data_IF_881451097093
#
_entry.id   IF_881451097093
#
_cell.length_a   1.000
_cell.length_b   1.000
_cell.length_c   1.000
_cell.angle_alpha   90.00
_cell.angle_beta   90.00
_cell.angle_gamma   90.00
#
_symmetry.space_group_name_H-M   'P 1'
#
loop_
_entity.id
_entity.type
_entity.pdbx_description
1 polymer ?
#
# COMPACT_ATOMS: atom_id res chain seq x y z
N UNK A 1 -3.04 -6.45 -3.79
CA UNK A 1 -3.84 -5.75 -1.82
C UNK A 1 -3.41 -6.54 -1.11
N UNK A 2 -2.61 -6.14 -0.19
CA UNK A 2 -2.76 -6.60 1.17
C UNK A 2 -3.02 -5.88 2.46
N UNK A 3 -3.65 -6.16 3.18
CA UNK A 3 -3.83 -5.47 4.46
C UNK A 3 -2.82 -5.20 5.66
N UNK A 4 -2.24 -3.99 5.57
CA UNK A 4 -1.27 -3.26 6.65
C UNK A 4 -1.99 -2.33 7.32
N UNK A 5 -1.23 -1.88 8.61
CA UNK A 5 -0.37 -2.55 9.18
C UNK A 5 -0.76 -4.09 10.24
N UNK A 6 -0.29 -4.96 11.15
CA UNK A 6 -1.04 -5.75 11.65
C UNK A 6 -1.96 -5.18 12.37
N UNK A 7 -1.07 -5.08 13.31
CA UNK A 7 -1.79 -4.31 14.63
C UNK A 7 -1.07 -3.10 15.12
N UNK A 8 -1.58 -1.98 16.28
CA UNK A 8 -1.13 -1.20 16.85
C UNK A 8 -0.46 -1.21 18.00
N UNK A 9 0.77 -0.18 18.49
CA UNK A 9 1.34 -0.50 19.70
C UNK A 9 1.71 1.32 20.38
N UNK A 10 1.80 1.53 21.38
CA UNK A 10 1.96 2.64 22.03
C UNK A 10 3.76 3.13 21.21
N UNK A 11 3.60 4.18 20.06
CA UNK A 11 5.01 4.51 19.46
C UNK A 11 4.18 6.30 19.47
N UNK A 12 4.00 7.08 20.49
CA UNK A 12 3.80 8.29 20.34
C UNK A 12 4.36 8.39 21.60
N UNK A 13 5.31 9.83 22.02
CA UNK A 13 5.67 10.74 23.05
C UNK A 13 6.66 8.71 24.28
N UNK A 14 6.93 8.20 23.53
CA UNK A 14 7.42 6.97 24.81
C UNK A 14 8.79 7.45 25.47
N UNK A 15 8.97 7.80 26.52
CA UNK A 15 10.33 8.01 27.09
C UNK A 15 11.21 6.73 27.65
N UNK A 16 12.45 6.72 27.12
CA UNK A 16 13.20 5.56 26.94
C UNK A 16 14.50 5.93 26.88
N UNK A 17 15.31 5.05 27.13
CA UNK A 17 16.92 5.17 27.46
C UNK A 17 17.23 5.99 26.31
N UNK A 18 18.57 6.78 26.19
CA UNK A 18 18.95 7.65 25.16
C UNK A 18 20.51 7.65 25.60
N UNK A 19 21.56 7.92 24.81
CA UNK A 19 23.00 8.41 25.24
C UNK A 19 23.44 8.84 26.19
N UNK A 20 24.04 8.62 27.11
CA UNK A 20 24.20 9.52 28.08
C UNK A 20 24.89 10.66 27.84
N UNK A 21 25.64 10.88 26.91
CA UNK A 21 26.82 12.34 26.77
C UNK A 21 25.04 13.30 25.91
N UNK A 22 23.95 12.70 25.86
CA UNK A 22 22.27 13.21 25.04
C UNK A 22 21.49 13.06 26.28
N UNK A 23 22.04 13.16 27.62
CA UNK A 23 21.08 13.23 29.54
C UNK A 23 20.88 11.77 29.24
N UNK A 24 20.98 10.62 29.00
CA UNK A 24 20.74 9.15 29.52
C UNK A 24 19.16 8.78 28.88
N UNK A 25 18.08 9.61 29.17
CA UNK A 25 16.79 9.46 28.32
C UNK A 25 16.17 10.54 27.77
N UNK A 26 15.83 9.88 27.06
CA UNK A 26 14.61 11.07 25.93
C UNK A 26 12.93 10.43 26.09
N UNK A 27 12.60 11.48 25.46
CA UNK A 27 11.03 11.14 24.47
C UNK A 27 11.30 11.34 22.80
N UNK A 28 10.69 10.03 22.80
CA UNK A 28 10.62 9.75 21.22
C UNK A 28 9.26 9.44 20.48
N UNK A 29 9.04 9.87 19.70
CA UNK A 29 7.91 9.27 18.42
C UNK A 29 8.18 8.65 17.50
N UNK A 30 7.23 7.50 16.83
CA UNK A 30 7.71 6.89 15.73
C UNK A 30 7.31 5.50 16.13
N UNK A 31 6.74 4.69 14.72
CA UNK A 31 6.99 3.39 14.68
C UNK A 31 8.10 2.32 15.02
N UNK A 32 8.90 2.91 14.91
CA UNK A 32 10.52 2.63 15.70
C UNK A 32 10.28 2.70 17.06
N UNK A 33 9.34 3.02 17.80
CA UNK A 33 9.29 3.41 19.46
C UNK A 33 7.81 2.22 19.54
N UNK A 34 6.73 1.87 18.48
CA UNK A 34 5.96 0.88 18.72
C UNK A 34 6.53 -0.73 18.30
N UNK A 35 7.10 -0.79 17.56
CA UNK A 35 7.68 -2.19 17.63
C UNK A 35 8.47 -2.61 18.32
N UNK A 36 9.21 -1.67 18.84
CA UNK A 36 9.72 -3.13 20.49
C UNK A 36 8.76 -2.96 21.26
N UNK A 37 7.33 -2.61 21.96
CA UNK A 37 6.46 -2.98 22.47
C UNK A 37 5.85 -4.13 22.40
N UNK A 38 6.15 -4.27 20.67
CA UNK A 38 5.38 -6.21 19.91
C UNK A 38 6.50 -6.47 20.58
N UNK A 39 8.09 -6.49 20.14
CA UNK A 39 8.56 -7.65 20.16
C UNK A 39 8.72 -7.93 21.81
N UNK A 40 8.50 -7.12 22.51
CA UNK A 40 8.57 -7.28 24.41
C UNK A 40 7.77 -8.14 24.38
N UNK A 41 6.56 -7.96 24.04
CA UNK A 41 4.88 -8.78 24.32
C UNK A 41 5.32 -10.43 23.50
N UNK A 42 5.60 -9.98 22.19
CA UNK A 42 5.96 -11.46 21.90
C UNK A 42 7.31 -11.93 22.54
N UNK A 43 8.09 -11.99 23.88
CA UNK A 43 8.59 -12.06 24.11
C UNK A 43 8.43 -13.03 25.36
N UNK A 44 6.76 -12.22 25.84
CA UNK A 44 6.16 -12.53 27.28
C UNK A 44 5.19 -14.39 26.82
N UNK A 45 4.74 -13.45 25.36
CA UNK A 45 4.07 -15.00 25.20
C UNK A 45 4.76 -16.16 24.71
N UNK A 46 5.99 -16.45 24.26
CA UNK A 46 7.23 -17.09 24.33
C UNK A 46 7.64 -17.83 25.66
N UNK A 47 7.84 -17.07 26.68
CA UNK A 47 8.16 -16.99 27.68
C UNK A 47 6.54 -18.08 28.31
N UNK A 48 5.71 -17.92 28.31
CA UNK A 48 4.42 -18.45 28.70
C UNK A 48 4.12 -19.51 28.15
N UNK A 49 4.27 -19.93 26.55
CA UNK A 49 4.12 -21.04 25.69
C UNK A 49 5.77 -20.83 24.60
N UNK A 50 6.52 -21.47 25.09
CA UNK A 50 7.56 -21.61 24.41
C UNK A 50 7.81 -22.39 22.48
N UNK A 51 6.37 -22.99 22.85
CA UNK A 51 6.07 -23.81 21.51
C UNK A 51 5.21 -23.06 20.60
N UNK A 52 4.39 -21.90 21.03
CA UNK A 52 3.98 -20.95 19.88
C UNK A 52 4.73 -20.43 18.42
N UNK A 53 4.20 -20.76 17.54
CA UNK A 53 4.67 -20.44 16.31
C UNK A 53 4.56 -18.95 15.70
N UNK A 54 4.97 -18.67 14.45
CA UNK A 54 5.08 -17.21 14.41
C UNK A 54 3.53 -16.82 14.14
N UNK A 55 3.14 -17.72 13.98
CA UNK A 55 1.90 -17.77 12.62
C UNK A 55 0.65 -17.76 14.09
N UNK A 56 1.00 -18.41 14.58
CA UNK A 56 0.16 -18.62 16.00
C UNK A 56 0.19 -17.33 16.87
N UNK A 57 1.48 -16.75 17.02
CA UNK A 57 1.94 -15.66 17.60
C UNK A 57 1.09 -14.50 17.17
N UNK A 58 1.18 -14.19 16.01
CA UNK A 58 0.86 -13.01 14.92
C UNK A 58 -0.86 -13.49 15.02
N UNK A 59 -1.30 -14.63 15.35
CA UNK A 59 -2.88 -14.40 15.04
C UNK A 59 -3.75 -14.27 16.45
N UNK A 60 -3.10 -14.45 17.66
CA UNK A 60 -3.37 -14.25 19.06
C UNK A 60 -3.23 -12.98 19.05
N UNK A 61 -2.06 -12.09 18.63
CA UNK A 61 -1.79 -10.80 19.10
C UNK A 61 -3.06 -10.06 17.97
N UNK A 62 -3.34 -10.32 17.15
CA UNK A 62 -4.29 -9.85 16.08
C UNK A 62 -5.91 -9.81 16.67
N UNK A 63 -5.71 -11.16 17.40
CA UNK A 63 -7.45 -11.60 17.84
C UNK A 63 -7.85 -10.42 18.69
N UNK A 64 -7.07 -10.54 19.70
CA UNK A 64 -7.14 -9.52 20.71
C UNK A 64 -6.84 -8.01 20.97
N UNK A 65 -6.45 -7.55 19.84
CA UNK A 65 -5.86 -5.78 19.53
C UNK A 65 -7.36 -5.58 20.06
N UNK A 66 -7.38 -5.04 20.25
CA UNK A 66 -8.72 -3.53 20.78
C UNK A 66 -8.32 -2.42 19.45
N UNK A 67 -9.75 -2.61 18.56
CA UNK A 67 -10.02 -1.61 17.73
C UNK A 67 -9.95 -0.19 18.51
N UNK A 68 -9.47 0.97 17.91
CA UNK A 68 -10.13 2.40 18.35
C UNK A 68 -10.87 3.12 17.51
N UNK A 69 -11.97 3.86 18.30
CA UNK A 69 -12.17 4.41 17.68
C UNK A 69 -11.87 6.05 16.65
N UNK A 70 -12.16 6.39 15.49
CA UNK A 70 -11.79 7.26 14.58
C UNK A 70 -11.22 8.52 15.76
N UNK A 71 -9.54 8.88 15.45
CA UNK A 71 -9.63 9.70 16.26
C UNK A 71 -9.69 11.14 15.74
N UNK A 72 -10.07 11.54 14.81
CA UNK A 72 -11.15 13.13 14.44
C UNK A 72 -12.00 13.18 15.20
N UNK A 73 -12.99 11.96 15.88
CA UNK A 73 -14.18 12.21 16.35
C UNK A 73 -14.50 10.96 17.41
N UNK A 74 -13.45 10.77 18.80
CA UNK A 74 -13.65 9.55 19.25
C UNK A 74 -15.27 9.40 19.65
N UNK A 75 -16.36 10.35 19.30
CA UNK A 75 -17.67 10.65 20.53
C UNK A 75 -18.52 9.76 19.37
N UNK A 76 -17.79 9.59 18.16
CA UNK A 76 -19.22 8.89 17.08
C UNK A 76 -19.47 7.74 17.18
N UNK A 77 -18.19 6.79 17.86
CA UNK A 77 -18.45 5.36 18.04
C UNK A 77 -17.74 5.03 16.81
N UNK A 78 -17.60 5.07 16.12
CA UNK A 78 -16.93 5.02 14.69
C UNK A 78 -15.68 3.94 14.56
N UNK A 79 -14.95 3.10 14.55
CA UNK A 79 -13.89 2.53 14.41
C UNK A 79 -13.02 3.02 12.84
N UNK A 80 -11.91 3.77 13.88
CA UNK A 80 -10.56 3.82 12.26
C UNK A 80 -10.52 3.21 11.59
N UNK A 81 -10.18 2.87 10.29
CA UNK A 81 -10.06 2.37 9.36
C UNK A 81 -8.91 0.87 9.14
N UNK A 82 -9.23 0.20 9.30
CA UNK A 82 -8.47 -0.78 9.60
C UNK A 82 -6.90 -1.47 9.08
N UNK A 83 -6.88 -0.17 7.70
CA UNK A 83 -5.55 0.09 7.17
C UNK A 83 -4.88 0.78 7.66
N UNK A 84 -5.53 1.84 8.92
CA UNK A 84 -4.64 2.94 9.45
C UNK A 84 -4.17 2.05 10.63
N UNK A 85 -4.68 1.14 11.04
CA UNK A 85 -4.93 0.51 13.15
C UNK A 85 -4.48 -0.79 12.70
N UNK A 86 -4.37 -1.53 11.74
CA UNK A 86 -4.44 -3.08 11.63
C UNK A 86 -5.88 -3.24 12.33
N UNK A 87 -5.26 -4.29 12.79
CA UNK A 87 -6.13 -5.45 14.23
C UNK A 87 -6.45 -4.23 15.89
N UNK A 88 -6.06 -3.35 15.61
CA UNK A 88 -5.87 -2.56 16.71
C UNK A 88 -5.12 -2.59 17.60
N UNK A 89 -5.18 -1.84 18.93
CA UNK A 89 -4.07 -1.38 20.42
C UNK A 89 -3.84 -3.21 20.52
N UNK A 90 -2.55 -3.52 20.62
CA UNK A 90 -1.73 -4.59 21.38
C UNK A 90 -2.81 -5.17 22.66
N UNK A 91 -3.54 -6.41 23.05
CA UNK A 91 -3.69 -6.74 24.45
C UNK A 91 -2.83 -7.72 24.62
N UNK A 92 -1.56 -7.84 25.79
CA UNK A 92 -0.32 -8.61 25.68
C UNK A 92 -1.11 -9.65 27.01
N UNK A 93 -1.63 -9.65 28.00
CA UNK A 93 -1.92 -10.66 28.74
C UNK A 93 -3.67 -11.27 28.21
N UNK A 94 -4.42 -10.65 27.78
CA UNK A 94 -5.23 -11.73 26.89
C UNK A 94 -4.98 -12.62 25.76
N UNK A 95 -3.60 -11.82 24.85
CA UNK A 95 -3.14 -12.66 23.79
C UNK A 95 -2.21 -13.78 24.81
N UNK A 96 -1.61 -13.74 25.82
CA UNK A 96 -1.63 -15.17 26.62
C UNK A 96 -2.78 -15.95 27.49
N UNK A 97 -3.35 -14.95 27.91
CA UNK A 97 -4.67 -16.13 28.72
C UNK A 97 -5.93 -16.37 28.00
N UNK A 98 -5.83 -16.06 27.06
CA UNK A 98 -7.13 -16.22 25.75
C UNK A 98 -7.03 -17.52 25.46
N UNK A 99 -8.36 -18.17 25.43
CA UNK A 99 -8.70 -19.79 24.95
C UNK A 99 -9.26 -19.95 23.78
N UNK A 100 -9.35 -18.33 22.79
CA UNK A 100 -10.25 -18.76 21.66
C UNK A 100 -9.58 -17.78 20.98
N UNK A 101 -8.55 -18.34 19.53
CA UNK A 101 -7.92 -18.22 18.47
C UNK A 101 -8.94 -18.01 17.20
N UNK A 102 -8.69 -17.00 16.54
CA UNK A 102 -9.38 -17.31 14.98
C UNK A 102 -8.52 -16.86 13.64
N UNK A 103 -8.33 -18.34 12.93
CA UNK A 103 -7.39 -17.95 12.08
C UNK A 103 -8.21 -18.05 10.59
N UNK A 104 -7.46 -17.46 9.73
CA UNK A 104 -6.73 -16.13 9.11
C UNK A 104 -7.16 -14.85 10.53
N UNK A 105 -5.87 -14.57 10.74
CA UNK A 105 -5.79 -13.12 11.98
C UNK A 105 -6.33 -11.97 11.42
N UNK A 106 -6.37 -12.04 9.77
CA UNK A 106 -6.57 -10.61 9.02
C UNK A 106 -7.36 -11.05 7.88
N UNK A 107 -8.09 -10.46 6.89
CA UNK A 107 -8.52 -10.55 5.52
C UNK A 107 -7.84 -9.34 4.87
N UNK A 108 -7.32 -10.09 3.90
CA UNK A 108 -6.99 -8.98 2.56
C UNK A 108 -8.11 -9.37 1.76
N UNK A 109 -9.21 -8.67 0.79
CA UNK A 109 -10.53 -8.85 0.80
C UNK A 109 -9.96 -8.72 -0.90
N UNK A 110 -8.94 -7.93 -1.14
CA UNK A 110 -8.38 -7.70 -2.16
C UNK A 110 -9.60 -6.48 -3.09
N UNK A 111 -9.30 -6.86 -4.53
CA UNK A 111 -10.27 -5.52 -5.24
C UNK A 111 -11.69 -6.30 -5.79
N UNK A 112 -12.18 -5.62 -5.42
CA UNK A 112 -14.01 -6.28 -5.71
C UNK A 112 -14.29 -6.64 -6.85
N UNK A 113 -13.65 -6.13 -8.24
CA UNK A 113 -13.83 -6.21 -9.77
C UNK A 113 -14.62 -7.77 -9.66
N UNK A 114 -14.01 -8.84 -9.44
CA UNK A 114 -14.42 -9.89 -9.29
C UNK A 114 -15.38 -10.76 -8.75
N UNK A 115 -15.91 -9.91 -7.85
CA UNK A 115 -17.09 -10.15 -6.78
C UNK A 115 -16.68 -10.36 -5.18
N UNK A 116 -17.55 -10.84 -4.50
CA UNK A 116 -17.21 -10.69 -3.31
C UNK A 116 -15.97 -11.79 -2.98
N UNK A 117 -15.22 -11.29 -2.02
CA UNK A 117 -14.12 -12.45 -1.47
C UNK A 117 -14.72 -13.22 -0.54
N UNK A 118 -14.38 -14.58 -0.76
CA UNK A 118 -14.88 -15.84 0.04
C UNK A 118 -13.91 -16.58 0.60
N UNK A 119 -13.89 -16.14 2.23
CA UNK A 119 -12.81 -17.31 2.69
C UNK A 119 -13.38 -18.05 4.25
N UNK A 120 -12.82 -19.13 4.26
CA UNK A 120 -12.93 -20.06 5.77
C UNK A 120 -12.06 -18.80 7.09
N UNK A 121 -13.17 -19.32 8.09
CA UNK A 121 -12.49 -18.80 9.29
C UNK A 121 -12.61 -19.75 10.27
N UNK A 122 -11.49 -19.94 10.41
CA UNK A 122 -11.44 -21.22 11.63
C UNK A 122 -11.18 -20.48 13.28
N UNK A 123 -12.06 -21.24 14.02
CA UNK A 123 -12.39 -20.98 15.13
C UNK A 123 -11.71 -22.27 16.22
N UNK A 124 -10.91 -22.04 16.84
CA UNK A 124 -9.76 -23.01 17.59
C UNK A 124 -10.22 -22.70 19.02
N UNK A 125 -11.06 -23.76 20.02
CA UNK A 125 -11.48 -23.55 21.50
C UNK A 125 -10.14 -24.16 22.13
N UNK A 126 -9.23 -23.39 22.89
CA UNK A 126 -8.13 -23.95 23.62
C UNK A 126 -8.36 -24.20 25.41
N UNK A 127 -10.01 -23.84 25.44
CA UNK A 127 -10.07 -23.97 26.77
C UNK A 127 -10.52 -25.30 27.22
N UNK A 128 -11.25 -24.90 28.60
CA UNK A 128 -11.74 -26.69 29.14
C UNK A 128 -13.35 -26.68 29.01
N UNK A 129 -13.79 -25.82 28.33
CA UNK A 129 -15.59 -26.25 28.19
C UNK A 129 -15.62 -25.62 26.61
N UNK A 130 -17.17 -26.31 26.34
CA UNK A 130 -17.61 -26.02 25.10
C UNK A 130 -17.97 -24.77 24.86
N UNK A 131 -17.68 -24.41 23.61
CA UNK A 131 -18.35 -22.93 23.22
C UNK A 131 -18.98 -22.32 22.24
N UNK A 132 -20.03 -21.85 22.19
CA UNK A 132 -21.09 -21.51 21.21
C UNK A 132 -20.34 -19.77 20.61
N UNK A 133 -19.96 -19.89 19.56
CA UNK A 133 -19.98 -18.68 19.19
C UNK A 133 -20.85 -17.80 18.09
N UNK A 134 -21.10 -16.65 18.10
CA UNK A 134 -21.94 -15.87 17.24
C UNK A 134 -20.81 -14.83 16.62
N UNK A 135 -21.47 -14.41 15.03
CA UNK A 135 -20.54 -13.73 14.46
C UNK A 135 -21.69 -13.10 13.75
N UNK A 136 -20.59 -11.63 14.02
CA UNK A 136 -21.49 -10.18 13.18
C UNK A 136 -19.88 -9.65 12.90
N UNK A 137 -20.63 -8.40 12.23
CA UNK A 137 -19.75 -7.25 11.85
C UNK A 137 -19.46 -5.70 12.53
N UNK A 138 -18.59 -5.24 12.43
CA UNK A 138 -18.31 -4.23 12.78
C UNK A 138 -17.52 -2.66 11.63
N UNK A 139 -18.73 -1.95 11.12
CA UNK A 139 -17.78 -0.75 10.15
C UNK A 139 -16.69 -0.14 10.75
N UNK A 140 -16.11 0.04 10.02
CA UNK A 140 -14.90 1.50 10.16
C UNK A 140 -14.31 1.93 9.11
N UNK A 141 -14.03 3.07 9.63
CA UNK A 141 -13.53 4.12 8.11
C UNK A 141 -13.03 3.75 7.31
N UNK A 142 -13.84 4.51 6.06
CA UNK A 142 -13.21 3.67 4.46
C UNK A 142 -12.65 5.30 3.80
N UNK A 143 -11.63 5.11 3.16
CA UNK A 143 -10.99 6.56 2.54
C UNK A 143 -10.81 6.33 1.02
N UNK A 144 -10.97 7.51 0.39
CA UNK A 144 -11.01 7.05 -0.55
C UNK A 144 -10.88 9.04 -1.28
N UNK A 145 -10.36 9.34 -2.97
CA UNK A 145 -9.73 10.20 -3.18
C UNK A 145 -10.35 10.48 -4.61
N UNK A 146 -10.83 11.38 -4.91
CA UNK A 146 -11.05 11.82 -6.21
C UNK A 146 -9.34 12.57 -7.01
N UNK A 147 -8.85 11.44 -7.66
CA UNK A 147 -7.88 11.69 -8.11
C UNK A 147 -6.85 12.54 -7.53
N UNK A 148 -6.18 12.43 -6.02
CA UNK A 148 -5.51 12.82 -5.20
C UNK A 148 -5.40 11.91 -4.46
N UNK A 149 -4.55 10.35 -4.19
CA UNK A 149 -4.25 9.61 -3.11
C UNK A 149 -3.52 10.56 -2.09
N UNK A 150 -2.69 11.32 -2.12
CA UNK A 150 -1.81 12.08 -1.14
C UNK A 150 -3.23 12.78 -0.12
N UNK A 151 -4.25 12.94 -0.56
CA UNK A 151 -5.18 14.07 0.36
C UNK A 151 -6.42 12.68 1.17
N UNK A 152 -6.74 12.02 1.18
CA UNK A 152 -7.71 11.25 1.38
C UNK A 152 -8.62 11.53 2.25
N UNK A 153 -9.77 11.35 1.62
CA UNK A 153 -11.08 11.85 2.21
C UNK A 153 -11.53 10.71 3.42
N UNK A 154 -12.20 10.74 4.07
CA UNK A 154 -12.62 9.66 4.83
C UNK A 154 -14.31 10.11 5.10
N UNK A 155 -14.49 8.45 5.20
CA UNK A 155 -16.41 7.90 4.72
C UNK A 155 -16.34 7.12 5.56
N UNK A 156 -18.09 6.90 5.65
CA UNK A 156 -18.43 5.89 6.18
C UNK A 156 -18.92 5.09 5.09
N UNK A 157 -18.56 3.82 4.68
CA UNK A 157 -18.77 3.14 3.73
C UNK A 157 -19.32 1.73 4.41
N UNK A 158 -20.63 1.06 4.44
CA UNK A 158 -20.41 -0.30 4.87
C UNK A 158 -20.01 -1.22 3.78
N UNK A 159 -19.78 -2.36 4.55
CA UNK A 159 -19.46 -3.81 3.48
C UNK A 159 -20.59 -4.80 3.68
N UNK A 160 -20.84 -5.75 2.54
CA UNK A 160 -21.86 -6.69 2.63
C UNK A 160 -20.99 -7.69 3.16
N UNK A 161 -21.42 -8.27 4.60
CA UNK A 161 -20.81 -8.99 5.41
C UNK A 161 -21.33 -10.32 5.16
N UNK A 162 -21.19 -11.58 4.40
CA UNK A 162 -22.13 -12.97 4.91
C UNK A 162 -21.34 -13.81 5.55
N UNK A 163 -21.90 -14.94 6.59
CA UNK A 163 -21.51 -16.02 7.20
C UNK A 163 -22.37 -17.32 6.39
N UNK A 164 -21.95 -18.54 6.47
CA UNK A 164 -22.20 -19.56 6.31
C UNK A 164 -23.29 -20.04 7.01
N UNK A 165 -22.82 -19.70 8.51
CA UNK A 165 -23.74 -19.72 9.84
C UNK A 165 -23.48 -18.46 10.71
N UNK A 166 -24.15 -18.14 11.80
CA UNK A 166 -23.76 -16.64 12.08
C UNK A 166 -23.54 -17.76 13.97
N UNK A 167 -23.96 -18.84 13.78
CA UNK A 167 -23.78 -19.78 15.32
C UNK A 167 -22.59 -21.13 14.95
N UNK A 168 -21.17 -20.71 16.01
CA UNK A 168 -20.75 -22.21 15.63
C UNK A 168 -20.59 -22.53 17.27
N UNK A 169 -21.00 -23.82 17.25
CA UNK A 169 -20.65 -24.64 18.56
C UNK A 169 -19.06 -25.21 18.27
N UNK A 170 -18.27 -25.28 18.92
CA UNK A 170 -16.72 -25.16 19.05
C UNK A 170 -15.94 -25.79 20.48
N UNK A 171 -16.18 -27.57 20.61
CA UNK A 171 -16.09 -28.18 21.76
C UNK A 171 -14.81 -27.86 22.37
N UNK A 172 -14.80 -27.86 23.17
CA UNK A 172 -13.50 -28.29 24.21
C UNK A 172 -11.97 -29.00 23.79
N UNK A 173 -10.89 -27.63 23.61
CA UNK A 173 -10.06 -28.35 22.64
C UNK A 173 -10.10 -28.86 21.11
N UNK A 174 -11.10 -28.48 20.83
CA UNK A 174 -11.14 -28.47 19.01
C UNK A 174 -11.08 -27.44 18.70
N UNK A 175 -11.51 -27.21 16.72
CA UNK A 175 -11.61 -26.24 16.37
C UNK A 175 -12.49 -26.49 14.78
N UNK A 176 -13.61 -25.22 14.52
CA UNK A 176 -14.26 -25.51 13.35
C UNK A 176 -14.36 -24.13 12.32
N UNK A 177 -14.74 -24.72 11.71
CA UNK A 177 -14.49 -23.61 10.60
C UNK A 177 -16.46 -22.59 10.51
N UNK A 178 -16.04 -21.36 9.42
CA UNK A 178 -17.50 -21.21 9.45
C UNK A 178 -16.69 -20.42 7.56
N UNK A 179 -17.45 -19.88 6.68
CA UNK A 179 -16.87 -19.74 5.48
C UNK A 179 -17.79 -18.08 5.76
N UNK A 180 -17.17 -16.83 5.18
CA UNK A 180 -17.59 -15.44 5.22
C UNK A 180 -16.86 -15.16 3.97
N UNK A 181 -18.23 -14.06 3.88
CA UNK A 181 -18.07 -13.38 1.70
C UNK A 181 -18.05 -12.32 2.11
N UNK A 182 -17.29 -11.15 2.12
CA UNK A 182 -16.91 -9.55 2.38
C UNK A 182 -17.18 -9.32 0.82
N UNK A 183 -17.77 -8.32 0.82
CA UNK A 183 -17.79 -7.31 -0.62
C UNK A 183 -18.24 -5.75 -0.18
N UNK A 184 -17.50 -4.84 -1.15
CA UNK A 184 -18.28 -3.59 -0.59
C UNK A 184 -19.66 -3.29 -0.92
N UNK A 185 -19.95 -2.35 -0.05
CA UNK A 185 -21.61 -1.63 -0.28
C UNK A 185 -21.44 -1.55 -2.19
N UNK A 186 -22.92 -1.64 -2.63
CA UNK A 186 -23.10 -1.39 -3.95
C UNK A 186 -23.03 0.42 -4.37
N UNK A 187 -22.08 0.66 -5.45
CA UNK A 187 -22.26 2.13 -5.82
C UNK A 187 -21.14 3.05 -5.33
N UNK A 188 -20.24 2.17 -4.07
CA UNK A 188 -18.63 2.92 -3.64
C UNK A 188 -18.09 2.92 -5.12
N UNK A 189 -17.36 4.36 -5.01
CA UNK A 189 -16.21 4.41 -6.27
C UNK A 189 -15.65 3.86 -6.43
N UNK A 190 -14.77 3.76 -7.67
CA UNK A 190 -13.52 2.63 -7.70
C UNK A 190 -12.22 3.64 -7.41
N UNK A 191 -11.46 2.60 -5.93
CA UNK A 191 -10.91 3.08 -5.40
C UNK A 191 -10.63 3.12 -4.39
N UNK A 192 -12.24 3.35 -3.84
CA UNK A 192 -12.19 3.75 -2.69
C UNK A 192 -11.71 1.85 -1.66
N UNK A 193 -10.68 2.47 -0.39
CA UNK A 193 -10.41 1.53 0.77
C UNK A 193 -11.96 1.19 1.49
N UNK A 194 -12.43 0.26 1.45
CA UNK A 194 -13.51 -0.14 2.64
C UNK A 194 -12.51 -1.28 3.79
N UNK A 195 -13.16 -0.91 4.83
CA UNK A 195 -12.49 -1.86 5.87
C UNK A 195 -13.61 -1.93 6.85
N UNK A 196 -13.40 -3.14 7.69
CA UNK A 196 -13.90 -3.43 9.10
C UNK A 196 -13.69 -4.59 9.95
N UNK A 197 -14.21 -5.26 11.09
CA UNK A 197 -13.86 -6.11 11.76
C UNK A 197 -14.99 -6.83 11.64
N UNK A 198 -14.54 -7.83 11.39
CA UNK A 198 -15.31 -9.55 11.89
C UNK A 198 -15.55 -9.70 13.45
N UNK A 199 -16.75 -9.56 14.39
CA UNK A 199 -16.74 -10.14 15.49
C UNK A 199 -16.91 -11.13 15.84
N UNK A 200 -16.26 -12.54 16.72
CA UNK A 200 -16.49 -13.39 16.84
C UNK A 200 -16.78 -13.27 18.61
N UNK A 201 -17.68 -13.59 19.15
CA UNK A 201 -18.40 -13.56 20.25
C UNK A 201 -18.29 -14.41 20.74
N UNK A 202 -18.38 -15.44 22.31
CA UNK A 202 -18.70 -16.09 22.82
C UNK A 202 -19.88 -15.63 23.54
N UNK A 203 -21.21 -16.53 22.74
CA UNK A 203 -22.60 -16.82 23.60
C UNK A 203 -22.38 -16.75 25.31
N UNK A 204 -21.65 -17.40 26.14
CA UNK A 204 -21.48 -17.32 27.45
C UNK A 204 -20.24 -16.74 27.52
N UNK A 205 -20.10 -15.91 27.82
CA UNK A 205 -18.73 -14.88 28.57
C UNK A 205 -18.23 -13.43 27.51
N UNK A 206 -17.37 -12.85 28.29
CA UNK A 206 -16.97 -11.70 27.75
C UNK A 206 -15.81 -11.86 26.27
N UNK A 207 -15.60 -12.95 26.77
CA UNK A 207 -14.65 -13.31 25.18
C UNK A 207 -15.37 -12.96 24.09
N UNK A 208 -14.32 -11.63 23.35
CA UNK A 208 -14.54 -11.25 21.79
C UNK A 208 -13.16 -11.00 21.45
N UNK A 209 -13.31 -11.65 20.34
CA UNK A 209 -12.23 -11.59 19.20
C UNK A 209 -12.30 -11.17 17.95
N UNK A 210 -11.73 -9.83 17.55
CA UNK A 210 -11.95 -9.38 15.97
C UNK A 210 -10.93 -10.07 14.82
N UNK A 211 -11.29 -9.47 13.87
CA UNK A 211 -10.42 -10.44 12.94
C UNK A 211 -11.10 -8.98 11.66
N UNK A 212 -10.23 -8.31 11.78
CA UNK A 212 -9.94 -7.06 11.05
C UNK A 212 -9.64 -7.63 9.06
N UNK A 213 -10.62 -6.75 8.32
CA UNK A 213 -10.26 -6.73 7.17
C UNK A 213 -10.79 -5.99 6.46
N UNK A 214 -9.48 -5.42 5.43
CA UNK A 214 -9.86 -4.32 4.23
C UNK A 214 -10.13 -5.07 2.91
N UNK A 215 -10.55 -4.12 1.89
CA UNK A 215 -10.69 -4.23 0.37
C UNK A 215 -10.51 -3.00 -0.67
N UNK A 216 -10.16 -3.33 -1.69
CA UNK A 216 -10.76 -1.84 -2.16
C UNK A 216 -11.57 -1.91 -3.59
N UNK A 217 -12.51 -1.01 -3.51
CA UNK A 217 -13.97 -0.98 -4.48
C UNK A 217 -13.10 -0.61 -6.05
N UNK A 218 -13.95 -1.69 -6.68
CA UNK A 218 -13.54 -1.56 -8.36
C UNK A 218 -12.13 -2.85 -8.58
N UNK A 219 -11.74 -2.12 -9.50
CA UNK A 219 -10.24 -2.53 -10.29
C UNK A 219 -9.14 -2.10 -10.25
N UNK A 220 -7.81 -2.75 -9.39
CA UNK A 220 -7.19 -1.85 -8.91
C UNK A 220 -5.91 -1.36 -10.27
N UNK A 221 -5.89 -2.73 -11.26
CA UNK A 221 -5.14 -2.25 -12.61
C UNK A 221 -6.23 -1.67 -13.50
N UNK A 222 -7.20 -1.25 -13.28
CA UNK A 222 -7.81 -0.07 -13.95
C UNK A 222 -7.87 1.26 -13.60
N UNK A 223 -7.47 1.42 -12.68
CA UNK A 223 -6.94 2.97 -11.91
C UNK A 223 -6.18 4.26 -12.85
N UNK A 224 -6.30 4.55 -12.67
CA UNK A 224 -5.50 6.02 -13.31
C UNK A 224 -4.14 6.23 -12.90
N UNK A 225 -2.64 5.99 -13.74
CA UNK A 225 -1.72 5.74 -12.83
C UNK A 225 -1.21 7.32 -12.73
N UNK A 226 -0.88 7.22 -14.07
CA UNK A 226 -0.43 9.02 -14.47
C UNK A 226 -1.72 10.09 -14.49
N UNK A 227 -1.55 10.68 -13.16
CA UNK A 227 -2.72 12.25 -13.35
C UNK A 227 -2.52 13.12 -13.17
N UNK A 228 -2.62 14.54 -13.53
CA UNK A 228 -2.21 16.12 -12.73
C UNK A 228 -2.86 16.72 -11.52
N UNK A 229 -2.36 15.97 -10.63
CA UNK A 229 -2.82 16.52 -9.56
C UNK A 229 -2.43 17.87 -9.76
N UNK A 230 -3.90 18.83 -8.87
CA UNK A 230 -3.65 20.07 -8.90
C UNK A 230 -2.73 21.18 -10.35
N UNK A 231 -2.78 20.69 -11.66
CA UNK A 231 -2.85 21.36 -12.89
C UNK A 231 -1.26 21.37 -12.94
N UNK A 232 -0.34 20.34 -12.39
CA UNK A 232 1.43 20.78 -12.61
C UNK A 232 1.87 20.27 -14.40
N UNK A 233 1.30 19.91 -15.32
CA UNK A 233 1.22 19.68 -16.48
C UNK A 233 1.89 18.29 -16.61
N UNK A 234 1.41 17.22 -15.47
CA UNK A 234 1.72 15.80 -15.57
C UNK A 234 1.32 15.14 -16.37
N UNK A 235 1.51 14.27 -17.09
CA UNK A 235 3.28 13.64 -17.54
C UNK A 235 3.19 14.63 -18.31
N UNK A 236 4.77 15.33 -18.79
CA UNK A 236 5.11 16.44 -19.63
C UNK A 236 6.54 16.17 -19.96
N UNK A 237 6.86 16.47 -20.92
CA UNK A 237 8.78 16.60 -21.74
C UNK A 237 8.99 17.90 -20.90
N UNK A 238 10.08 17.77 -19.96
CA UNK A 238 11.04 18.52 -19.26
C UNK A 238 12.29 18.57 -19.51
N UNK A 239 13.22 19.63 -19.17
CA UNK A 239 14.56 19.72 -19.25
C UNK A 239 15.02 19.99 -17.52
N UNK A 240 15.89 19.47 -17.14
CA UNK A 240 16.56 19.90 -16.02
C UNK A 240 17.44 21.37 -15.87
N UNK A 241 16.73 22.02 -14.93
CA UNK A 241 17.42 23.59 -14.75
C UNK A 241 18.60 23.16 -13.62
N UNK A 242 17.79 22.98 -12.92
CA UNK A 242 19.17 22.32 -11.39
C UNK A 242 18.88 21.37 -11.16
N UNK A 243 19.89 20.38 -10.83
CA UNK A 243 20.00 19.35 -10.09
C UNK A 243 21.67 18.92 -9.70
N UNK A 244 21.58 18.78 -8.02
CA UNK A 244 23.37 18.47 -7.27
C UNK A 244 23.19 17.10 -7.32
N UNK A 245 22.05 16.55 -7.32
CA UNK A 245 22.15 14.61 -6.68
C UNK A 245 22.02 13.86 -7.92
N UNK A 246 22.72 13.19 -8.19
CA UNK A 246 22.24 11.99 -9.17
C UNK A 246 22.85 11.17 -8.57
N UNK A 247 21.33 9.94 -8.29
CA UNK A 247 21.68 8.69 -8.71
C UNK A 247 20.88 7.58 -9.51
N UNK A 248 21.98 6.73 -10.33
CA UNK A 248 21.35 6.21 -10.86
C UNK A 248 21.06 6.85 -12.57
N UNK A 249 21.81 7.64 -13.18
CA UNK A 249 21.52 9.15 -13.78
C UNK A 249 19.91 9.05 -13.70
N UNK A 250 19.25 9.30 -12.53
CA UNK A 250 18.34 10.27 -12.66
C UNK A 250 18.52 11.30 -11.44
N UNK A 251 17.71 12.71 -11.87
CA UNK A 251 18.12 13.86 -10.72
C UNK A 251 17.44 13.10 -9.44
N UNK A 252 17.72 13.41 -8.15
CA UNK A 252 17.09 12.88 -6.96
C UNK A 252 17.20 13.97 -5.91
N UNK A 253 17.46 15.22 -6.44
CA UNK A 253 18.01 16.62 -5.66
C UNK A 253 16.57 16.37 -5.16
N UNK A 254 16.68 17.09 -3.42
CA UNK A 254 15.10 17.41 -3.09
C UNK A 254 15.07 19.00 -3.62
N UNK A 255 15.68 19.68 -4.17
CA UNK A 255 15.81 21.32 -4.56
C UNK A 255 15.82 21.23 -5.98
N UNK A 256 15.67 20.01 -6.78
CA UNK A 256 15.77 20.17 -8.47
C UNK A 256 14.70 21.15 -8.98
N UNK A 257 14.85 21.57 -9.89
CA UNK A 257 14.21 22.36 -10.74
C UNK A 257 14.03 21.85 -11.91
N UNK A 258 12.62 21.75 -12.37
CA UNK A 258 12.89 21.76 -13.82
C UNK A 258 11.42 22.35 -14.91
N UNK A 259 12.16 22.66 -15.75
CA UNK A 259 11.05 23.64 -16.98
C UNK A 259 10.77 22.55 -17.85
N UNK A 260 9.12 22.81 -18.31
CA UNK A 260 8.67 22.40 -19.52
C UNK A 260 9.18 22.76 -20.58
N UNK A 261 9.38 21.88 -21.55
CA UNK A 261 9.98 22.26 -22.94
C UNK A 261 8.55 21.85 -24.52
N UNK A 262 8.99 23.17 -25.11
CA UNK A 262 8.17 22.91 -26.10
C UNK A 262 8.68 21.98 -27.07
N UNK A 263 7.92 21.55 -28.00
CA UNK A 263 7.91 20.10 -29.00
C UNK A 263 8.88 21.00 -29.91
N UNK A 264 9.78 20.03 -30.35
CA UNK A 264 11.39 20.12 -30.96
C UNK A 264 12.41 20.52 -30.18
N UNK A 265 12.19 20.82 -28.68
CA UNK A 265 13.21 21.35 -27.97
C UNK A 265 15.00 20.16 -28.48
N UNK A 266 15.96 21.45 -28.56
CA UNK A 266 16.88 20.62 -28.74
C UNK A 266 18.05 20.27 -27.40
N UNK A 267 17.79 19.05 -27.06
CA UNK A 267 18.96 18.82 -25.91
C UNK A 267 20.37 18.82 -26.10
N UNK A 268 21.17 19.04 -25.46
CA UNK A 268 22.83 19.33 -25.69
C UNK A 268 23.57 18.05 -24.90
N UNK A 269 22.42 17.51 -24.12
CA UNK A 269 23.77 16.63 -23.15
C UNK A 269 24.23 16.92 -22.19
N UNK A 270 24.63 16.04 -21.54
CA UNK A 270 25.75 16.68 -20.16
C UNK A 270 24.52 17.01 -19.18
N UNK A 271 24.40 18.25 -18.78
CA UNK A 271 22.85 18.22 -17.40
C UNK A 271 22.07 18.89 -18.43
N UNK A 272 21.80 19.02 -19.83
CA UNK A 272 20.49 19.59 -20.35
C UNK A 272 20.03 18.35 -20.90
N UNK A 273 19.47 17.75 -20.58
CA UNK A 273 18.63 16.04 -20.58
C UNK A 273 17.53 15.78 -20.88
N UNK A 274 16.45 15.09 -21.38
CA UNK A 274 15.54 14.94 -21.86
C UNK A 274 14.71 14.32 -20.31
N UNK A 275 13.80 14.83 -20.00
CA UNK A 275 13.55 14.34 -18.87
C UNK A 275 11.52 14.08 -18.48
N UNK A 276 10.97 13.09 -18.29
CA UNK A 276 9.40 13.06 -18.16
C UNK A 276 9.14 13.65 -16.85
N UNK A 277 8.66 14.51 -16.25
CA UNK A 277 7.93 14.45 -15.11
C UNK A 277 6.40 14.11 -14.94
N UNK A 278 6.44 13.23 -14.26
CA UNK A 278 5.12 12.65 -14.28
C UNK A 278 4.63 12.00 -12.09
N UNK A 279 3.34 12.46 -12.37
CA UNK A 279 2.81 12.10 -10.90
C UNK A 279 1.84 10.76 -11.12
N UNK A 280 2.81 9.70 -9.69
CA UNK A 280 2.21 8.62 -9.75
C UNK A 280 1.07 8.40 -8.58
N UNK A 281 -0.27 8.49 -9.21
CA UNK A 281 -1.38 8.79 -8.27
C UNK A 281 -1.13 7.30 -7.15
N UNK A 282 -0.77 6.55 -8.19
CA UNK A 282 -0.62 4.81 -7.26
C UNK A 282 0.39 4.37 -7.51
N UNK A 283 1.13 3.14 -6.54
CA UNK A 283 2.02 2.13 -6.81
C UNK A 283 2.03 1.60 -7.86
N UNK A 284 3.58 1.21 -8.58
CA UNK A 284 3.20 0.61 -9.68
C UNK A 284 4.36 -0.49 -9.56
N UNK A 285 3.79 -1.94 -10.15
CA UNK A 285 4.86 -2.91 -10.80
C UNK A 285 6.58 -2.42 -11.18
N UNK A 286 6.21 -1.51 -12.21
CA UNK A 286 7.32 -1.24 -12.97
C UNK A 286 6.65 0.41 -13.76
N UNK A 287 8.18 0.54 -14.20
CA UNK A 287 8.34 1.52 -15.01
C UNK A 287 9.16 1.32 -16.21
N UNK A 288 9.00 1.35 -17.34
CA UNK A 288 10.12 1.16 -18.59
C UNK A 288 10.21 2.27 -19.47
N UNK A 289 11.64 3.50 -19.84
CA UNK A 289 11.28 4.21 -20.65
C UNK A 289 12.19 3.41 -22.01
N UNK A 290 11.08 3.77 -23.05
CA UNK A 290 12.01 3.35 -24.05
C UNK A 290 11.92 4.79 -25.30
N UNK A 291 13.15 4.29 -26.22
CA UNK A 291 13.35 5.50 -26.66
C UNK A 291 13.10 5.02 -28.72
N UNK A 292 12.40 5.77 -29.26
CA UNK A 292 11.75 5.87 -30.44
C UNK A 292 12.55 6.96 -31.24
N UNK A 293 12.95 6.17 -32.21
CA UNK A 293 13.30 7.45 -33.36
C UNK A 293 12.09 8.14 -34.32
N UNK A 294 12.21 9.53 -34.53
CA UNK A 294 11.30 9.43 -35.43
C UNK A 294 11.67 10.64 -36.90
N UNK A 295 10.50 10.66 -38.20
CA UNK A 295 11.26 11.33 -39.09
C UNK A 295 11.28 12.57 -39.03
N UNK A 296 11.61 13.49 -40.36
CA UNK A 296 11.14 15.04 -39.86
C UNK A 296 10.22 15.57 -39.58
N UNK A 297 9.07 14.70 -39.86
CA UNK A 297 7.72 15.02 -39.82
C UNK A 297 6.80 14.49 -38.70
N UNK A 298 7.79 14.01 -37.91
CA UNK A 298 7.01 13.52 -36.56
C UNK A 298 6.86 12.21 -36.54
N UNK A 299 6.35 11.85 -37.58
CA UNK A 299 6.00 10.04 -37.45
C UNK A 299 7.01 9.06 -37.31
N UNK A 300 6.56 8.03 -35.98
CA UNK A 300 7.94 7.02 -35.58
C UNK A 300 8.00 6.25 -36.83
N UNK A 301 9.67 6.10 -36.80
CA UNK A 301 10.12 5.25 -37.72
C UNK A 301 9.94 4.01 -37.36
N UNK A 302 9.21 3.39 -38.18
CA UNK A 302 8.58 1.61 -37.83
C UNK A 302 9.40 0.65 -38.17
N UNK A 303 10.28 1.21 -38.88
CA UNK A 303 11.36 0.13 -39.38
C UNK A 303 12.76 -0.04 -38.66
N UNK A 304 12.47 1.20 -37.61
CA UNK A 304 13.74 0.82 -35.89
C UNK A 304 13.39 0.50 -34.93
N UNK A 305 13.37 -0.62 -34.33
CA UNK A 305 13.28 -1.57 -33.27
C UNK A 305 13.31 -0.08 -32.05
N UNK A 306 12.30 -0.08 -31.24
CA UNK A 306 12.56 0.93 -29.76
C UNK A 306 13.87 0.22 -29.02
N UNK A 307 14.15 1.26 -28.60
CA UNK A 307 15.60 1.11 -28.09
C UNK A 307 15.65 1.35 -26.24
N UNK A 308 15.42 0.18 -25.60
CA UNK A 308 15.49 0.53 -24.53
C UNK A 308 16.40 1.30 -23.85
N UNK A 309 15.57 2.54 -22.80
CA UNK A 309 16.49 3.30 -21.84
C UNK A 309 16.91 2.84 -20.61
N UNK A 310 15.87 2.62 -20.01
CA UNK A 310 15.57 2.33 -18.74
C UNK A 310 14.63 1.70 -17.93
N UNK A 311 14.83 0.58 -17.01
CA UNK A 311 13.23 0.09 -16.30
C UNK A 311 13.98 0.26 -14.67
N UNK A 312 12.49 0.76 -13.61
CA UNK A 312 12.42 0.81 -12.63
C UNK A 312 11.39 -0.26 -12.13
N UNK A 313 11.44 -0.82 -10.91
CA UNK A 313 10.77 -1.82 -10.29
C UNK A 313 10.28 -1.33 -9.52
N UNK A 314 8.76 -1.36 -8.71
CA UNK A 314 8.37 -1.35 -7.32
C UNK A 314 8.61 -0.18 -7.11
N UNK A 315 7.85 1.08 -7.96
CA UNK A 315 7.50 2.67 -8.04
C UNK A 315 6.67 3.14 -6.93
N UNK A 316 6.81 3.68 -6.02
CA UNK A 316 5.91 4.19 -5.12
C UNK A 316 5.24 5.47 -5.74
N UNK A 317 3.99 5.62 -4.96
CA UNK A 317 2.77 6.76 -5.48
C UNK A 317 3.72 7.95 -5.19
N UNK A 318 3.89 9.23 -5.96
CA UNK A 318 4.45 10.46 -5.65
C UNK A 318 3.22 11.47 -4.59
N UNK A 319 4.15 12.30 -3.67
CA UNK A 319 3.58 13.32 -3.30
C UNK A 319 3.20 14.53 -4.36
N UNK A 320 4.31 15.17 -5.19
CA UNK A 320 4.15 15.99 -6.04
C UNK A 320 3.98 14.88 -7.26
N UNK A 321 5.70 15.24 -7.77
CA UNK A 321 5.99 14.40 -9.26
C UNK A 321 7.61 13.63 -9.04
N UNK A 322 7.79 13.00 -9.74
CA UNK A 322 8.90 12.14 -10.16
C UNK A 322 9.37 12.45 -11.66
N UNK A 323 10.62 12.70 -11.52
CA UNK A 323 11.48 12.94 -12.76
C UNK A 323 11.99 11.69 -13.22
N UNK A 324 11.93 11.19 -14.44
CA UNK A 324 12.16 10.17 -15.64
C UNK A 324 13.51 10.37 -16.64
N UNK A 325 14.20 11.02 -16.06
CA UNK A 325 15.32 11.92 -16.95
C UNK A 325 16.19 10.41 -17.85
N UNK A 326 16.55 10.57 -19.48
CA UNK A 326 17.22 9.92 -20.31
C UNK A 326 18.09 10.51 -20.55
N UNK A 327 19.76 9.38 -19.74
CA UNK A 327 21.23 9.74 -19.87
C UNK A 327 21.49 10.31 -21.74
N UNK A 328 20.74 9.66 -22.62
CA UNK A 328 21.40 9.44 -24.06
C UNK A 328 21.92 8.18 -24.18
N UNK A 329 21.82 7.85 -23.27
CA UNK A 329 22.26 5.76 -23.67
C UNK A 329 20.84 5.20 -23.62
N UNK A 330 21.27 3.91 -24.08
CA UNK A 330 20.47 2.93 -25.00
C UNK A 330 21.21 1.42 -24.56
N UNK A 331 20.14 0.61 -24.93
CA UNK A 331 20.50 -0.63 -24.91
C UNK A 331 20.95 -1.18 -26.37
N UNK A 332 21.86 -1.55 -26.71
CA UNK A 332 23.01 -1.88 -27.59
C UNK A 332 23.60 -3.74 -27.36
N UNK A 333 24.18 -4.01 -28.43
CA UNK A 333 24.02 -5.69 -28.22
C UNK A 333 25.12 -5.76 -27.24
N UNK A 334 26.08 -5.13 -26.69
CA UNK A 334 27.02 -6.01 -25.81
C UNK A 334 26.74 -4.74 -24.49
N UNK A 335 26.17 -4.02 -24.41
CA UNK A 335 25.54 -3.31 -22.89
C UNK A 335 25.28 -1.80 -23.62
N UNK A 336 25.28 -0.95 -23.05
CA UNK A 336 24.60 0.36 -23.01
C UNK A 336 25.50 1.38 -24.05
N UNK A 337 25.21 1.75 -24.73
CA UNK A 337 25.68 3.05 -25.49
C UNK A 337 24.90 4.48 -26.00
N UNK A 338 25.58 4.62 -26.47
CA UNK A 338 25.03 6.50 -27.16
C UNK A 338 24.28 6.69 -27.82
N UNK A 339 22.75 7.52 -27.76
CA UNK A 339 21.87 7.01 -28.83
C UNK A 339 22.82 7.78 -29.91
N UNK A 340 22.03 7.96 -31.30
CA UNK A 340 22.89 8.80 -32.42
C UNK A 340 22.20 10.18 -32.11
N UNK A 341 22.85 11.03 -32.85
CA UNK A 341 22.33 12.46 -32.89
C UNK A 341 20.96 12.25 -34.13
N UNK A 342 19.65 12.81 -33.38
CA UNK A 342 18.76 12.94 -34.11
C UNK A 342 16.99 13.42 -33.66
N UNK A 343 15.84 13.09 -33.90
CA UNK A 343 14.91 13.27 -33.06
C UNK A 343 14.35 11.83 -32.61
N UNK A 344 13.81 12.11 -31.95
CA UNK A 344 13.42 11.27 -30.58
C UNK A 344 11.90 11.47 -29.89
N UNK A 345 11.55 10.77 -29.61
CA UNK A 345 9.84 10.58 -28.65
C UNK A 345 10.58 9.34 -27.68
N UNK A 346 10.88 10.05 -26.42
CA UNK A 346 10.21 9.01 -25.23
C UNK A 346 8.99 8.23 -25.20
N UNK A 347 8.83 6.86 -24.49
CA UNK A 347 7.57 6.22 -24.40
C UNK A 347 8.04 5.34 -22.90
N UNK A 348 7.08 6.05 -21.95
CA UNK A 348 7.35 5.38 -20.96
C UNK A 348 5.68 4.80 -21.05
N UNK A 349 6.32 3.10 -20.45
CA UNK A 349 5.44 1.99 -20.27
C UNK A 349 5.16 1.98 -18.63
N UNK A 350 4.02 2.16 -18.07
CA UNK A 350 4.06 1.76 -16.93
C UNK A 350 2.96 0.12 -16.30
N UNK A 351 3.35 -0.77 -16.19
CA UNK A 351 3.06 -1.74 -15.40
C UNK A 351 1.97 -2.06 -14.28
N UNK A 352 1.14 -1.66 -14.50
CA UNK A 352 0.33 -1.69 -12.83
C UNK A 352 0.43 -2.36 -11.90
N UNK A 353 0.23 -2.39 -10.73
CA UNK A 353 0.81 -3.10 -9.65
C UNK A 353 -0.06 -4.40 -9.56
N UNK A 354 -1.03 -4.67 -9.69
CA UNK A 354 -1.52 -6.33 -9.89
C UNK A 354 -0.54 -6.62 -11.47
N UNK A 355 0.38 -6.63 -12.06
CA UNK A 355 1.08 -6.76 -12.92
C UNK A 355 0.01 -6.96 -14.38
N UNK A 356 -1.15 -6.55 -14.57
CA UNK A 356 -2.43 -7.45 -15.50
C UNK A 356 -2.12 -6.31 -16.51
N UNK A 357 -2.32 -5.13 -16.29
CA UNK A 357 -2.67 -3.73 -17.11
C UNK A 357 -1.00 -3.21 -17.22
N UNK A 358 -1.02 -2.53 -18.70
CA UNK A 358 -0.03 -1.57 -19.19
C UNK A 358 -0.51 -0.21 -19.21
N UNK A 359 -0.37 1.27 -18.96
CA UNK A 359 -0.40 2.72 -19.26
C UNK A 359 0.49 3.07 -19.90
N UNK A 360 0.27 3.67 -20.69
CA UNK A 360 1.37 4.47 -21.80
C UNK A 360 1.30 6.06 -22.10
N UNK A 361 2.38 6.70 -21.84
CA UNK A 361 2.89 8.17 -21.98
C UNK A 361 4.03 8.22 -23.10
N UNK A 362 3.61 8.86 -24.02
CA UNK A 362 4.23 9.35 -25.40
C UNK A 362 4.60 10.77 -25.24
N UNK A 363 6.12 11.13 -25.25
CA UNK A 363 6.58 12.91 -24.71
C UNK A 363 6.20 13.72 -26.17
N UNK A 364 6.11 14.37 -26.35
CA UNK A 364 6.56 15.63 -27.48
C UNK A 364 7.68 15.22 -28.26
N UNK A 365 7.67 15.41 -29.27
CA UNK A 365 8.85 15.10 -30.09
C UNK A 365 10.34 15.96 -29.37
N UNK A 366 11.71 15.76 -29.44
CA UNK A 366 12.63 16.45 -29.29
C UNK A 366 13.68 15.85 -29.79
N UNK A 367 15.19 16.88 -30.24
CA UNK A 367 16.03 16.49 -30.77
C UNK A 367 17.56 16.34 -29.65
N UNK A 368 18.04 15.06 -30.46
CA UNK A 368 18.90 15.25 -29.26
C UNK A 368 20.24 15.65 -29.93
N UNK A 369 21.45 16.31 -29.70
CA UNK A 369 22.73 16.75 -30.49
C UNK A 369 23.72 16.32 -30.01
#
# INVERSE_FOLDING_TARGET
LTLKPDLGAPGGSIYSTYPLEQGGYALASGTSMAAPHVAGSVALMLEADPNLTPAAVLSRLQNTAEPAPVWLNPGLGILDAAHHQGAGLIQVDEAITGTTWVSPGKISAGESEKGPHTTSLTVQNTGSADHTYRFSYQPALATWSEGNQNAPGFFLAESDVRFSSTELRVPAGAQRSVEVSIAPEAGLPDGMVYTGYLVISAAEGETVVTVPFAGMSGDYGGLPVLTDPAGLGTPSLARIVKCEIFAENQCVDADAEFDLVDANHVFHGGTDLPTIIAHFDQPVRQVRVDILSTLANGRIKTNVAPRHAFTVDYVGRDAGYSAWTWDGMVDGRNGRVDANPGRYVMVMTITTADGENEQVFTTEHFRMR
#
